data_IF_523914829101
#
_entry.id   IF_523914829101
#
_cell.length_a   1.000
_cell.length_b   1.000
_cell.length_c   1.000
_cell.angle_alpha   90.00
_cell.angle_beta   90.00
_cell.angle_gamma   90.00
#
_symmetry.space_group_name_H-M   'P 1'
#
loop_
_entity.id
_entity.type
_entity.pdbx_description
1 polymer ?
#
# COMPACT_ATOMS: atom_id res chain seq x y z
N UNK A 1 -29.99 55.24 66.96
CA UNK A 1 -29.43 54.68 65.89
C UNK A 1 -27.95 54.13 65.15
N UNK A 2 -27.90 52.34 65.67
CA UNK A 2 -26.76 51.89 65.34
C UNK A 2 -26.13 51.36 63.78
N UNK A 3 -25.75 51.93 63.49
CA UNK A 3 -25.08 51.48 62.33
C UNK A 3 -24.46 50.49 62.05
N UNK A 4 -25.37 49.60 61.49
CA UNK A 4 -24.91 47.82 61.17
C UNK A 4 -24.19 48.20 59.77
N UNK A 5 -22.19 47.87 60.08
CA UNK A 5 -21.23 47.47 59.58
C UNK A 5 -21.62 46.42 58.61
N UNK A 6 -21.88 46.36 56.93
CA UNK A 6 -22.00 45.30 56.41
C UNK A 6 -20.55 45.30 55.87
N UNK A 7 -20.08 43.59 56.57
CA UNK A 7 -18.87 43.03 56.03
C UNK A 7 -18.83 42.92 54.63
N UNK A 8 -17.95 43.10 53.49
CA UNK A 8 -17.63 42.39 52.60
C UNK A 8 -17.47 41.67 52.46
N UNK A 9 -18.10 40.06 52.41
CA UNK A 9 -17.57 38.92 51.76
C UNK A 9 -17.39 38.80 50.93
N UNK A 10 -15.73 38.67 51.25
CA UNK A 10 -14.81 39.33 49.87
C UNK A 10 -14.51 37.33 49.57
N UNK A 11 -15.57 36.71 49.25
CA UNK A 11 -14.75 35.32 48.35
C UNK A 11 -14.54 35.68 47.07
N UNK A 12 -13.19 36.37 47.18
CA UNK A 12 -12.88 36.05 45.96
C UNK A 12 -12.35 34.89 45.25
N UNK A 13 -12.82 34.42 44.25
CA UNK A 13 -13.02 32.98 43.66
C UNK A 13 -11.15 33.00 43.28
N UNK A 14 -10.82 32.07 43.95
CA UNK A 14 -9.19 31.69 43.79
C UNK A 14 -9.15 31.33 41.98
N UNK A 15 -8.56 31.71 41.45
CA UNK A 15 -8.71 31.67 39.84
C UNK A 15 -8.04 29.95 40.14
N UNK A 16 -8.33 28.91 39.30
CA UNK A 16 -8.28 27.87 39.20
C UNK A 16 -6.70 27.59 38.94
N UNK A 17 -5.65 27.46 39.41
CA UNK A 17 -4.48 27.12 39.32
C UNK A 17 -4.34 25.88 38.21
N UNK A 18 -4.26 26.09 36.96
CA UNK A 18 -3.82 25.53 35.97
C UNK A 18 -2.75 24.57 36.55
N UNK A 19 -2.43 24.10 36.94
CA UNK A 19 -0.97 23.21 37.27
C UNK A 19 -0.18 23.22 35.47
N UNK A 20 0.65 23.37 35.31
CA UNK A 20 1.68 23.10 33.55
C UNK A 20 1.67 21.92 33.42
N UNK A 21 1.86 20.82 34.47
CA UNK A 21 1.36 19.43 34.12
C UNK A 21 0.28 19.11 33.10
N UNK A 22 -0.72 19.86 33.99
CA UNK A 22 -2.27 19.89 32.93
C UNK A 22 -2.11 19.90 31.40
N UNK A 23 -1.68 21.07 31.87
CA UNK A 23 -1.18 21.91 30.02
C UNK A 23 -0.13 20.98 29.28
N UNK A 24 0.91 20.46 29.46
CA UNK A 24 1.58 19.62 29.42
C UNK A 24 1.08 18.51 29.52
N UNK A 25 0.24 17.46 29.97
CA UNK A 25 -0.53 16.32 29.22
C UNK A 25 -1.76 16.37 28.66
N UNK A 26 -2.42 17.52 28.12
CA UNK A 26 -3.23 17.80 26.93
C UNK A 26 -2.43 17.69 25.91
N UNK A 27 -1.41 18.94 25.93
CA UNK A 27 -0.94 18.85 24.68
C UNK A 27 0.26 17.49 24.01
N UNK A 28 0.44 16.89 25.26
CA UNK A 28 0.89 15.45 24.96
C UNK A 28 -0.30 14.55 24.08
N UNK A 29 -1.48 14.40 24.79
CA UNK A 29 -2.68 13.97 24.56
C UNK A 29 -2.88 14.54 22.99
N UNK A 30 -3.00 16.01 22.57
CA UNK A 30 -3.29 16.17 21.32
C UNK A 30 -2.51 15.84 20.16
N UNK A 31 -1.23 15.83 20.83
CA UNK A 31 -0.33 15.06 19.96
C UNK A 31 -0.36 14.52 19.29
N UNK A 32 -0.94 13.18 20.43
CA UNK A 32 -1.14 11.74 19.99
C UNK A 32 -2.42 11.50 18.50
N UNK A 33 -3.58 12.08 19.65
CA UNK A 33 -4.82 11.95 18.74
C UNK A 33 -4.44 12.55 17.31
N UNK A 34 -3.79 13.74 17.27
CA UNK A 34 -3.51 14.48 15.80
C UNK A 34 -2.14 13.17 15.11
N UNK A 35 -1.25 12.88 15.65
CA UNK A 35 -0.64 11.42 14.92
C UNK A 35 -1.63 10.69 14.66
N UNK A 36 -2.38 9.88 15.41
CA UNK A 36 -3.31 8.63 15.19
C UNK A 36 -3.75 8.71 13.61
N UNK A 37 -4.62 10.18 13.78
CA UNK A 37 -5.85 10.41 13.33
C UNK A 37 -5.09 10.41 11.57
N UNK A 38 -3.96 11.57 11.80
CA UNK A 38 -3.42 11.15 10.41
C UNK A 38 -2.80 10.18 9.80
N UNK A 39 -2.31 9.02 10.63
CA UNK A 39 -1.77 7.59 10.31
C UNK A 39 -3.25 7.25 9.29
N UNK A 40 -4.58 7.59 10.47
CA UNK A 40 -5.76 6.40 9.62
C UNK A 40 -5.99 7.38 8.04
N UNK A 41 -5.92 8.47 8.47
CA UNK A 41 -6.40 9.37 6.94
C UNK A 41 -4.89 8.70 6.00
N UNK A 42 -3.46 8.60 6.05
CA UNK A 42 -2.67 8.46 5.17
C UNK A 42 -2.91 6.88 5.13
N UNK A 43 -3.07 5.83 5.68
CA UNK A 43 -3.55 4.61 5.22
C UNK A 43 -5.22 4.71 4.67
N UNK A 44 -6.18 5.37 5.01
CA UNK A 44 -7.41 5.44 4.46
C UNK A 44 -7.04 5.74 2.73
N UNK A 45 -6.34 6.38 2.43
CA UNK A 45 -5.75 7.07 1.04
C UNK A 45 -5.15 6.04 0.30
N UNK A 46 -4.11 5.10 1.15
CA UNK A 46 -3.40 3.72 0.45
C UNK A 46 -4.02 2.66 0.45
N UNK A 47 -5.51 2.67 0.79
CA UNK A 47 -6.67 1.44 1.03
C UNK A 47 -7.00 0.55 -0.24
N UNK A 48 -6.89 1.27 -1.59
CA UNK A 48 -7.02 0.53 -2.63
C UNK A 48 -5.88 -0.59 -2.86
N UNK A 49 -6.02 -1.63 -2.82
CA UNK A 49 -5.59 -3.10 -3.14
C UNK A 49 -5.86 -3.01 -4.47
N UNK A 50 -5.11 -3.70 -5.72
CA UNK A 50 -5.31 -4.58 -6.58
C UNK A 50 -5.02 -5.76 -6.40
N UNK A 51 -6.19 -6.51 -6.90
CA UNK A 51 -6.36 -8.12 -6.84
C UNK A 51 -6.54 -8.56 -7.75
N UNK A 52 -6.98 -8.38 -9.18
CA UNK A 52 -6.66 -9.49 -10.20
C UNK A 52 -6.45 -8.59 -11.34
N UNK A 53 -5.39 -8.66 -12.29
CA UNK A 53 -5.29 -8.28 -13.64
C UNK A 53 -5.65 -9.26 -14.64
N UNK A 54 -6.24 -8.62 -15.63
CA UNK A 54 -6.58 -9.37 -17.11
C UNK A 54 -5.33 -8.73 -18.07
N UNK A 55 -5.54 -9.75 -18.49
CA UNK A 55 -4.37 -9.05 -19.87
C UNK A 55 -4.80 -9.84 -20.98
N UNK A 56 -5.44 -9.26 -22.03
CA UNK A 56 -6.01 -9.57 -23.15
C UNK A 56 -4.95 -9.07 -24.25
N UNK A 57 -4.88 -10.28 -25.57
CA UNK A 57 -4.30 -9.76 -26.62
C UNK A 57 -5.34 -8.94 -27.61
N UNK A 58 -4.66 -8.33 -28.12
CA UNK A 58 -5.47 -6.82 -28.78
C UNK A 58 -5.87 -7.71 -30.20
N UNK A 59 -4.72 -8.32 -30.61
CA UNK A 59 -4.31 -9.04 -31.87
C UNK A 59 -4.19 -10.87 -31.88
N UNK A 60 -4.47 -11.33 -31.70
CA UNK A 60 -4.69 -13.19 -31.06
C UNK A 60 -3.47 -13.41 -32.61
N UNK A 61 -3.17 -13.59 -33.75
CA UNK A 61 -2.31 -13.38 -34.79
C UNK A 61 -1.18 -13.04 -34.31
N UNK A 62 -0.64 -11.91 -33.81
CA UNK A 62 0.24 -11.32 -33.62
C UNK A 62 1.47 -11.96 -32.44
N UNK A 63 0.36 -12.75 -31.80
CA UNK A 63 1.09 -13.69 -30.32
C UNK A 63 2.37 -13.97 -30.59
N UNK A 64 3.74 -13.78 -30.13
CA UNK A 64 4.38 -14.30 -29.76
C UNK A 64 4.34 -15.87 -29.78
N UNK A 65 4.97 -16.79 -31.00
CA UNK A 65 5.04 -18.26 -30.71
C UNK A 65 6.34 -18.34 -30.95
N UNK A 66 6.52 -20.06 -30.35
CA UNK A 66 7.92 -20.50 -30.07
C UNK A 66 7.89 -21.12 -31.54
N UNK A 67 9.18 -20.56 -31.61
CA UNK A 67 10.14 -21.05 -32.75
C UNK A 67 10.33 -22.07 -33.03
N UNK A 68 10.25 -22.33 -34.68
CA UNK A 68 10.38 -24.11 -34.63
C UNK A 68 11.87 -24.24 -34.74
N UNK A 69 12.30 -25.14 -33.51
CA UNK A 69 14.33 -25.39 -33.48
C UNK A 69 14.53 -26.24 -35.20
N UNK A 70 15.35 -26.26 -35.56
CA UNK A 70 15.94 -26.59 -36.59
C UNK A 70 15.98 -28.23 -36.01
N UNK A 71 15.68 -29.39 -36.50
CA UNK A 71 15.91 -30.29 -35.87
C UNK A 71 14.70 -31.06 -34.81
N UNK A 72 13.87 -30.51 -34.25
CA UNK A 72 12.48 -31.48 -33.57
C UNK A 72 11.81 -30.87 -33.60
N UNK A 73 10.51 -31.34 -34.33
CA UNK A 73 8.98 -31.06 -34.89
C UNK A 73 8.60 -30.64 -33.27
N UNK A 74 8.93 -29.29 -32.66
CA UNK A 74 7.62 -28.86 -32.12
C UNK A 74 6.64 -28.42 -32.49
N UNK A 75 5.57 -28.85 -31.58
CA UNK A 75 4.20 -28.63 -32.08
C UNK A 75 4.17 -26.88 -31.90
N UNK A 76 3.29 -25.83 -32.25
CA UNK A 76 3.11 -24.55 -32.71
C UNK A 76 2.72 -24.53 -30.94
N UNK A 77 3.84 -24.07 -30.24
CA UNK A 77 3.71 -23.73 -28.61
C UNK A 77 3.05 -22.34 -28.51
N UNK A 78 2.01 -22.24 -27.66
CA UNK A 78 1.62 -21.02 -26.95
C UNK A 78 2.86 -20.41 -25.90
N UNK A 79 2.63 -18.70 -25.90
CA UNK A 79 3.87 -18.70 -25.16
C UNK A 79 3.23 -18.51 -23.55
N UNK A 80 4.63 -18.72 -22.70
CA UNK A 80 4.72 -18.91 -21.62
C UNK A 80 4.18 -17.51 -20.91
N UNK A 81 3.24 -17.03 -20.55
CA UNK A 81 2.99 -15.74 -20.31
C UNK A 81 3.41 -15.64 -18.52
N UNK A 82 4.19 -14.50 -18.20
CA UNK A 82 4.29 -13.98 -16.95
C UNK A 82 4.40 -12.92 -16.26
N UNK A 83 3.55 -12.47 -15.17
CA UNK A 83 3.23 -11.34 -15.12
C UNK A 83 4.15 -10.90 -13.76
N UNK A 84 4.74 -9.37 -14.07
CA UNK A 84 6.03 -9.26 -12.60
C UNK A 84 5.24 -7.60 -12.28
N UNK A 85 5.48 -7.20 -10.70
CA UNK A 85 4.51 -6.11 -10.54
C UNK A 85 5.99 -5.66 -9.81
N UNK A 86 6.06 -4.16 -10.38
CA UNK A 86 7.39 -3.54 -9.94
C UNK A 86 7.10 -2.34 -8.91
N UNK A 87 7.69 -2.44 -7.82
CA UNK A 87 7.20 -1.78 -6.69
C UNK A 87 8.14 -0.55 -6.53
N UNK A 88 7.22 0.48 -6.03
CA UNK A 88 7.92 1.97 -5.42
C UNK A 88 9.68 1.84 -4.85
N UNK A 89 9.79 0.51 -4.41
CA UNK A 89 11.40 0.46 -3.55
C UNK A 89 12.04 -0.94 -4.65
N UNK A 90 12.11 -0.96 -5.58
CA UNK A 90 11.99 -1.83 -6.50
C UNK A 90 12.49 -3.30 -6.38
N UNK A 91 11.18 -3.31 -5.09
CA UNK A 91 10.45 -4.72 -4.86
C UNK A 91 9.87 -5.09 -5.81
N UNK A 92 10.05 -6.58 -6.42
CA UNK A 92 8.87 -7.36 -7.15
C UNK A 92 8.33 -8.46 -6.72
N UNK A 93 6.66 -8.36 -7.33
CA UNK A 93 5.77 -9.48 -6.84
C UNK A 93 5.86 -10.19 -8.19
N UNK A 94 5.88 -11.24 -8.32
CA UNK A 94 5.53 -12.15 -9.30
C UNK A 94 4.45 -13.22 -8.86
N UNK A 95 3.43 -12.73 -10.25
CA UNK A 95 1.61 -13.64 -9.88
C UNK A 95 1.93 -14.69 -10.43
N UNK A 96 3.19 -15.53 -10.63
CA UNK A 96 3.08 -16.70 -11.29
C UNK A 96 3.08 -16.36 -12.92
N UNK A 97 2.88 -18.21 -13.73
CA UNK A 97 2.95 -18.14 -15.38
C UNK A 97 1.47 -18.82 -15.33
N UNK A 98 1.31 -18.37 -16.42
CA UNK A 98 0.03 -19.25 -17.73
C UNK A 98 0.70 -20.10 -18.48
N UNK A 99 1.49 -20.96 -18.72
CA UNK A 99 1.95 -22.25 -19.38
C UNK A 99 0.94 -22.37 -20.93
N UNK A 100 1.74 -22.39 -21.87
CA UNK A 100 1.00 -22.53 -23.05
C UNK A 100 -0.57 -22.31 -23.33
N UNK A 101 -1.00 -20.90 -22.83
CA UNK A 101 -1.93 -20.55 -22.97
C UNK A 101 -1.72 -18.79 -23.61
N UNK A 102 -2.99 -19.06 -24.80
CA UNK A 102 -3.23 -17.47 -25.34
C UNK A 102 -4.08 -16.52 -24.65
N UNK A 103 -3.48 -15.22 -24.76
CA UNK A 103 -4.01 -14.21 -24.33
C UNK A 103 -5.43 -13.40 -24.92
N UNK A 104 -5.42 -14.46 -26.01
CA UNK A 104 -6.90 -13.68 -26.52
C UNK A 104 -8.12 -14.09 -26.27
N UNK A 105 -8.23 -14.53 -25.61
CA UNK A 105 -9.83 -14.48 -24.57
C UNK A 105 -9.24 -13.92 -22.93
N UNK A 106 -8.05 -13.45 -22.31
CA UNK A 106 -7.95 -12.92 -21.48
C UNK A 106 -7.45 -13.56 -20.11
N UNK A 107 -6.09 -13.63 -19.75
CA UNK A 107 -5.76 -14.20 -19.41
C UNK A 107 -5.48 -13.33 -17.78
N UNK A 108 -5.95 -13.99 -16.61
CA UNK A 108 -6.11 -13.43 -15.25
C UNK A 108 -5.12 -14.12 -14.00
N UNK A 109 -4.48 -13.01 -13.46
CA UNK A 109 -3.93 -13.44 -12.53
C UNK A 109 -4.39 -12.77 -11.21
N UNK A 110 -4.70 -13.74 -10.52
CA UNK A 110 -5.30 -12.99 -9.16
C UNK A 110 -4.19 -13.26 -7.82
N UNK A 111 -4.52 -12.16 -7.53
CA UNK A 111 -3.49 -11.90 -5.94
C UNK A 111 -4.02 -12.63 -4.70
N UNK A 112 -2.79 -13.24 -4.48
CA UNK A 112 -3.10 -13.93 -3.20
C UNK A 112 -3.73 -13.34 -1.82
N UNK A 113 -2.56 -12.10 -1.81
CA UNK A 113 -2.41 -10.86 -1.14
C UNK A 113 -2.12 -9.59 -1.77
N UNK A 114 -3.74 -8.75 -1.25
CA UNK A 114 -4.01 -7.13 -2.84
C UNK A 114 -2.78 -6.68 -1.86
N UNK A 115 -2.15 -5.59 -3.36
CA UNK A 115 -0.79 -4.93 -3.15
C UNK A 115 -1.39 -3.88 -3.69
N UNK A 116 -1.31 -2.65 -2.67
CA UNK A 116 -1.56 -0.78 -2.67
C UNK A 116 -0.95 -0.43 -4.11
N UNK A 117 -2.45 -0.13 -4.80
CA UNK A 117 -2.00 0.29 -6.05
C UNK A 117 -0.66 1.78 -6.15
N UNK A 118 -0.69 2.54 -4.61
CA UNK A 118 0.19 3.46 -4.43
C UNK A 118 1.41 2.97 -4.11
N UNK A 119 1.87 1.39 -4.05
CA UNK A 119 2.87 1.44 -4.05
C UNK A 119 3.28 0.40 -5.37
N UNK A 120 2.68 -0.12 -6.04
CA UNK A 120 3.04 -0.36 -7.93
C UNK A 120 3.33 1.10 -8.29
N UNK A 121 4.45 0.88 -9.10
CA UNK A 121 5.05 1.06 -10.22
C UNK A 121 4.75 1.36 -11.80
N UNK A 122 5.57 0.12 -12.05
CA UNK A 122 4.95 -0.62 -13.65
C UNK A 122 4.59 -2.01 -13.62
N UNK A 123 3.84 -2.37 -14.16
CA UNK A 123 3.68 -4.06 -14.39
C UNK A 123 3.70 -4.29 -15.80
N UNK A 124 4.99 -5.45 -15.67
CA UNK A 124 5.16 -5.86 -16.50
C UNK A 124 5.02 -7.08 -17.07
N UNK A 125 4.74 -7.91 -18.62
CA UNK A 125 4.05 -8.67 -19.32
C UNK A 125 5.50 -9.40 -19.71
N UNK A 126 5.88 -10.30 -19.44
CA UNK A 126 7.25 -11.33 -19.97
C UNK A 126 6.40 -12.65 -20.40
N UNK A 127 7.65 -13.00 -21.55
CA UNK A 127 7.55 -14.36 -22.05
C UNK A 127 8.24 -14.89 -21.45
N UNK A 128 8.25 -16.23 -20.59
CA UNK A 128 8.82 -17.19 -20.26
C UNK A 128 9.45 -18.42 -20.92
N UNK A 129 10.15 -17.62 -22.01
CA UNK A 129 10.61 -19.09 -22.82
C UNK A 129 12.08 -19.30 -21.64
N UNK A 130 12.59 -20.55 -22.21
CA UNK A 130 13.37 -21.34 -21.35
C UNK A 130 15.14 -20.88 -21.88
N UNK A 131 14.78 -19.87 -22.90
CA UNK A 131 16.10 -19.74 -23.08
C UNK A 131 16.71 -17.68 -22.88
N UNK A 132 15.57 -17.54 -22.78
CA UNK A 132 15.57 -15.93 -22.83
C UNK A 132 14.42 -15.47 -22.19
N UNK A 133 14.32 -14.51 -21.16
CA UNK A 133 12.86 -14.02 -20.76
C UNK A 133 12.50 -12.70 -21.45
N UNK A 134 11.65 -12.42 -22.43
CA UNK A 134 11.93 -11.41 -23.31
C UNK A 134 10.82 -10.62 -22.50
N UNK A 135 11.17 -9.07 -22.28
CA UNK A 135 9.98 -8.15 -22.02
C UNK A 135 8.53 -8.15 -23.17
N UNK A 136 7.36 -8.41 -23.06
CA UNK A 136 6.61 -8.18 -24.02
C UNK A 136 5.88 -6.90 -24.27
N UNK A 137 5.73 -6.53 -22.80
CA UNK A 137 4.91 -5.04 -22.59
C UNK A 137 4.88 -4.71 -21.40
N UNK A 138 5.18 -3.30 -20.83
CA UNK A 138 5.33 -2.43 -19.46
C UNK A 138 4.24 -1.35 -19.58
N UNK A 139 3.47 -1.48 -18.69
CA UNK A 139 2.83 -0.37 -18.06
C UNK A 139 2.63 0.35 -16.87
N UNK A 140 2.27 1.42 -16.94
CA UNK A 140 2.48 2.23 -16.03
C UNK A 140 0.83 2.13 -15.17
N UNK A 141 0.70 1.66 -13.94
CA UNK A 141 -0.53 1.76 -13.67
C UNK A 141 -1.90 3.45 -13.13
N UNK A 142 -2.17 3.77 -14.88
CA UNK A 142 -2.67 4.86 -14.05
C UNK A 142 -4.45 4.69 -14.21
N UNK A 143 -4.71 3.80 -14.69
CA UNK A 143 -6.29 3.84 -15.31
C UNK A 143 -6.52 2.33 -14.69
N UNK A 144 -7.91 2.61 -14.70
CA UNK A 144 -8.44 0.95 -14.44
C UNK A 144 -8.59 -0.26 -15.97
N UNK A 145 -8.01 0.36 -17.21
CA UNK A 145 -7.78 -0.10 -18.28
C UNK A 145 -6.53 0.26 -19.10
N UNK A 146 -5.42 -0.29 -19.72
CA UNK A 146 -3.98 0.31 -19.90
C UNK A 146 -4.18 -0.59 -21.13
N UNK A 147 -3.77 0.39 -22.68
CA UNK A 147 -3.24 -0.54 -23.88
C UNK A 147 -1.27 0.03 -24.30
N UNK A 148 -1.07 -1.28 -24.51
CA UNK A 148 0.54 -1.34 -24.37
C UNK A 148 0.86 -2.40 -25.52
N UNK A 149 1.38 -1.79 -26.60
CA UNK A 149 2.42 -3.16 -27.30
C UNK A 149 1.51 -4.19 -27.85
N UNK A 150 0.00 -4.05 -28.06
CA UNK A 150 -0.77 -4.57 -28.38
C UNK A 150 -1.52 -5.89 -27.57
N UNK A 151 -0.95 -5.22 -26.80
CA UNK A 151 -1.97 -6.10 -24.61
C UNK A 151 -2.58 -5.32 -24.41
N UNK A 152 -3.90 -5.45 -24.00
CA UNK A 152 -4.82 -5.06 -23.04
C UNK A 152 -4.50 -5.35 -21.45
N UNK A 153 -4.42 -4.60 -20.76
CA UNK A 153 -4.87 -5.14 -19.17
C UNK A 153 -5.57 -4.14 -18.73
N UNK A 154 -6.39 -5.13 -17.82
CA UNK A 154 -7.75 -4.81 -17.07
C UNK A 154 -7.24 -4.68 -15.37
N UNK A 155 -7.24 -3.77 -14.51
CA UNK A 155 -7.09 -3.68 -13.32
C UNK A 155 -7.98 -4.07 -12.42
N UNK A 156 -7.91 -4.93 -12.02
CA UNK A 156 -8.95 -5.16 -11.03
C UNK A 156 -8.92 -4.85 -9.26
N UNK A 157 -9.14 -3.74 -8.86
CA UNK A 157 -9.14 -2.96 -7.13
C UNK A 157 -10.23 -3.14 -6.72
N UNK A 158 -10.02 -3.47 -4.99
CA UNK A 158 -10.45 -3.76 -3.66
C UNK A 158 -10.21 -2.50 -2.98
N UNK A 159 -11.10 -2.28 -2.04
CA UNK A 159 -10.78 -1.35 -0.63
C UNK A 159 -10.10 -2.07 0.35
N UNK A 160 -9.05 -1.73 0.84
CA UNK A 160 -9.24 -2.92 1.90
C UNK A 160 -8.63 -2.04 3.20
N UNK A 161 -9.31 -1.64 3.88
CA UNK A 161 -8.32 -0.89 5.38
C UNK A 161 -6.82 -1.63 5.65
N UNK A 162 -6.54 -3.22 5.57
CA UNK A 162 -5.25 -3.73 5.85
C UNK A 162 -4.31 -3.27 4.94
N UNK A 163 -4.60 -3.25 3.38
CA UNK A 163 -3.82 -3.22 2.91
C UNK A 163 -3.30 -1.72 2.65
N UNK A 164 -4.18 -1.00 3.14
CA UNK A 164 -3.55 0.81 3.72
C UNK A 164 -2.74 0.75 5.15
N UNK A 165 -3.44 0.24 5.95
CA UNK A 165 -2.33 -0.03 6.50
C UNK A 165 -0.46 -0.32 6.31
N UNK A 166 -0.82 -2.01 5.81
CA UNK A 166 0.43 -2.40 5.73
C UNK A 166 1.47 -1.38 4.57
N UNK A 167 0.51 -1.29 4.08
CA UNK A 167 1.51 0.21 2.79
C UNK A 167 1.74 1.22 3.60
N UNK A 168 0.91 2.06 4.16
CA UNK A 168 1.55 2.86 5.39
C UNK A 168 2.75 2.64 6.07
N UNK A 169 2.67 1.60 6.81
CA UNK A 169 3.52 1.12 8.17
C UNK A 169 5.06 0.79 7.15
N UNK A 170 4.99 0.37 5.21
CA UNK A 170 5.93 0.21 4.72
C UNK A 170 6.70 1.24 4.71
N UNK A 171 6.14 2.03 4.61
CA UNK A 171 6.96 3.63 4.03
C UNK A 171 7.71 4.11 5.00
N UNK A 172 8.70 4.80 4.59
CA UNK A 172 10.02 5.47 5.82
C UNK A 172 9.03 6.24 6.83
N UNK A 173 7.83 6.80 6.53
CA UNK A 173 7.11 8.04 7.72
C UNK A 173 6.34 6.73 8.57
N UNK A 174 5.68 6.20 8.24
CA UNK A 174 5.03 4.84 8.72
C UNK A 174 6.43 4.21 9.50
N UNK A 175 7.46 3.86 9.22
CA UNK A 175 8.29 3.09 9.48
C UNK A 175 8.92 3.95 11.03
N UNK A 176 9.30 5.32 10.69
CA UNK A 176 9.47 6.74 11.97
C UNK A 176 8.65 5.98 12.87
N UNK A 177 7.81 6.48 13.01
CA UNK A 177 6.49 6.35 13.84
C UNK A 177 6.26 5.03 14.40
N UNK A 178 6.05 3.91 13.84
CA UNK A 178 6.11 2.59 14.55
C UNK A 178 7.29 2.59 15.37
N UNK A 179 8.65 2.92 15.09
CA UNK A 179 10.03 3.04 15.71
C UNK A 179 10.09 4.39 16.91
N UNK A 180 9.16 5.14 16.75
CA UNK A 180 8.74 6.25 17.70
C UNK A 180 7.87 5.21 18.99
N UNK A 181 7.12 4.98 18.61
CA UNK A 181 5.84 4.20 19.23
C UNK A 181 6.70 3.61 20.44
N UNK A 182 7.30 2.49 19.41
CA UNK A 182 8.29 1.42 20.05
C UNK A 182 9.29 1.70 21.35
N UNK A 183 9.79 2.80 21.31
CA UNK A 183 10.96 3.65 22.11
C UNK A 183 9.65 4.04 23.18
N UNK A 184 9.15 5.17 22.71
CA UNK A 184 8.07 5.74 23.73
C UNK A 184 7.89 4.42 24.79
N UNK A 185 7.26 3.45 24.37
CA UNK A 185 6.68 2.41 25.09
C UNK A 185 7.78 1.29 26.02
N UNK A 186 8.97 1.32 25.46
CA UNK A 186 10.16 1.06 26.08
C UNK A 186 10.85 1.84 27.15
N UNK A 187 10.84 2.82 26.71
CA UNK A 187 11.00 4.15 27.80
C UNK A 187 9.72 4.54 29.01
N UNK A 188 8.21 4.01 29.02
CA UNK A 188 7.40 4.23 30.05
C UNK A 188 7.84 2.31 30.82
N UNK A 189 7.99 1.43 29.97
CA UNK A 189 8.16 0.06 30.69
C UNK A 189 9.30 0.47 31.75
N UNK A 190 10.63 0.83 30.92
CA UNK A 190 12.06 1.20 31.91
C UNK A 190 11.80 2.27 33.31
N UNK A 191 10.82 3.17 32.86
CA UNK A 191 10.30 4.01 33.89
C UNK A 191 9.80 3.64 35.12
N UNK A 192 8.75 2.32 34.72
CA UNK A 192 8.25 1.48 35.66
C UNK A 192 8.72 0.53 36.52
N UNK A 193 9.47 0.09 35.77
CA UNK A 193 10.64 -0.49 36.17
C UNK A 193 11.35 -0.49 37.55
N UNK A 194 12.17 0.72 36.95
CA UNK A 194 13.52 1.90 38.01
C UNK A 194 12.86 2.36 38.83
N UNK A 195 11.27 2.88 38.67
CA UNK A 195 11.21 3.44 39.57
C UNK A 195 10.80 2.56 40.90
#
# INVERSE_FOLDING_TARGET
MTATQAEPNSDAAIPPNTSPWRIAGWGAVGVIVISVSLCVILAAIRSTGLTSITVTALDPAAEPRDHELPFFKQKEALPDYRLILLLNRGDQVRLGSKPDTSAADGLTWQLSDPVSLADITTVRLEDQDKLLSDTLAEVEVLDDVVVEQGYRFEFTSQRSLTVGIQSFFRTPIGQAIAAGFCIAVVLIVASVIYA
#
